data_IF_169570919928
#
_entry.id   IF_169570919928
#
_cell.length_a   1.000
_cell.length_b   1.000
_cell.length_c   1.000
_cell.angle_alpha   90.00
_cell.angle_beta   90.00
_cell.angle_gamma   90.00
#
_symmetry.space_group_name_H-M   'P 1'
#
loop_
_entity.id
_entity.type
_entity.pdbx_description
1 polymer ?
#
# COMPACT_ATOMS: atom_id res chain seq x y z
N UNK A 1 10.01 -1.57 11.05
CA UNK A 1 9.69 -2.17 12.39
C UNK A 1 8.99 -1.77 13.27
N UNK A 2 9.28 -0.80 14.71
CA UNK A 2 9.08 -0.03 15.61
C UNK A 2 7.77 1.44 15.13
N UNK A 3 7.80 2.01 14.51
CA UNK A 3 6.86 3.18 13.52
C UNK A 3 5.53 2.14 13.46
N UNK A 4 5.58 0.64 12.57
CA UNK A 4 4.84 0.02 12.20
C UNK A 4 3.50 -0.77 13.48
N UNK A 5 4.95 -0.99 14.42
CA UNK A 5 4.10 -1.57 15.97
C UNK A 5 3.62 -0.40 16.45
N UNK A 6 4.01 0.85 16.63
CA UNK A 6 3.98 2.17 17.31
C UNK A 6 2.06 2.67 16.69
N UNK A 7 2.00 2.62 15.55
CA UNK A 7 1.09 2.80 14.69
C UNK A 7 -0.31 1.89 14.74
N UNK A 8 0.58 0.63 14.99
CA UNK A 8 -0.87 -0.56 14.87
C UNK A 8 -1.09 -0.59 16.55
N UNK A 9 -0.51 -0.05 17.50
CA UNK A 9 -1.05 -0.11 18.72
C UNK A 9 -2.13 1.05 19.07
N UNK A 10 -1.56 2.37 18.59
CA UNK A 10 -2.26 3.89 18.85
C UNK A 10 -3.64 3.54 17.82
N UNK A 11 -3.74 2.90 16.70
CA UNK A 11 -4.86 2.84 15.76
C UNK A 11 -5.64 1.48 16.05
N UNK A 12 -5.05 0.37 16.28
CA UNK A 12 -6.08 -0.67 16.77
C UNK A 12 -6.32 -1.10 18.26
N UNK A 13 -5.35 -0.32 18.86
CA UNK A 13 -4.90 -1.22 20.73
C UNK A 13 -4.44 -2.45 20.91
N UNK A 14 -4.00 -2.69 19.58
CA UNK A 14 -3.12 -4.24 19.66
C UNK A 14 -1.49 -3.86 20.05
N UNK A 15 -1.08 -4.37 21.28
CA UNK A 15 0.02 -4.04 21.81
C UNK A 15 1.37 -4.70 20.96
N UNK A 16 2.13 -4.47 20.79
CA UNK A 16 3.57 -5.25 20.29
C UNK A 16 3.50 -6.21 20.19
N UNK A 17 3.71 -6.58 21.86
CA UNK A 17 3.89 -8.22 22.06
C UNK A 17 2.74 -9.15 21.59
N UNK A 18 2.10 -8.85 21.55
CA UNK A 18 0.74 -9.26 20.63
C UNK A 18 1.51 -9.70 19.15
N UNK A 19 2.24 -8.86 18.41
CA UNK A 19 2.79 -8.79 17.08
C UNK A 19 3.50 -9.52 17.09
N UNK A 20 3.96 -11.12 16.33
CA UNK A 20 4.61 -11.62 15.70
C UNK A 20 5.40 -10.57 14.24
N UNK A 21 6.47 -10.53 14.28
CA UNK A 21 6.68 -9.83 12.97
C UNK A 21 7.49 -10.60 12.60
N UNK A 22 6.97 -11.32 11.06
CA UNK A 22 7.19 -12.13 10.44
C UNK A 22 8.43 -11.39 9.36
N UNK A 23 8.29 -10.32 9.08
CA UNK A 23 9.66 -9.36 7.88
C UNK A 23 9.25 -8.31 7.74
N UNK A 24 9.94 -7.21 6.98
CA UNK A 24 9.84 -6.19 6.18
C UNK A 24 9.92 -6.58 4.94
N UNK A 25 8.92 -6.01 4.01
CA UNK A 25 8.91 -6.18 2.80
C UNK A 25 9.44 -4.80 1.92
N UNK A 26 9.80 -5.36 0.91
CA UNK A 26 10.69 -4.28 -0.22
C UNK A 26 9.64 -2.80 -0.46
N UNK A 27 10.83 -2.12 -0.41
CA UNK A 27 10.09 -1.00 -0.61
C UNK A 27 9.20 0.13 -1.26
N UNK A 28 7.92 0.56 -1.29
CA UNK A 28 7.56 0.96 -2.05
C UNK A 28 7.71 2.34 -2.55
N UNK A 29 7.69 2.77 -3.32
CA UNK A 29 7.72 4.13 -4.22
C UNK A 29 5.79 4.77 -3.75
N UNK A 30 6.11 5.93 -2.87
CA UNK A 30 4.45 6.41 -3.12
C UNK A 30 4.93 8.11 -3.20
N UNK A 31 3.70 8.34 -3.95
CA UNK A 31 3.93 9.86 -3.83
C UNK A 31 4.83 11.00 -3.18
N UNK A 32 4.68 12.02 -3.71
CA UNK A 32 5.95 13.00 -3.45
C UNK A 32 7.46 12.42 -2.99
N UNK A 33 7.84 11.15 -3.37
CA UNK A 33 8.96 11.04 -3.52
C UNK A 33 9.24 10.55 -1.95
N UNK A 34 8.12 9.71 -1.03
CA UNK A 34 8.52 9.14 -0.02
C UNK A 34 8.64 7.63 -0.46
N UNK A 35 9.65 7.03 0.25
CA UNK A 35 9.40 5.56 0.54
C UNK A 35 8.36 5.04 1.88
N UNK A 36 7.84 3.99 1.62
CA UNK A 36 7.05 3.32 2.28
C UNK A 36 7.91 1.72 2.28
N UNK A 37 7.84 1.01 3.92
CA UNK A 37 8.50 0.02 4.03
C UNK A 37 7.05 -1.12 4.41
N UNK A 38 6.60 -1.71 3.90
CA UNK A 38 5.80 -2.69 4.68
C UNK A 38 6.39 -3.40 5.89
N UNK A 39 5.47 -3.89 6.70
CA UNK A 39 5.75 -5.00 7.69
C UNK A 39 4.95 -5.95 8.07
N UNK A 40 5.38 -7.22 7.55
CA UNK A 40 4.32 -8.25 7.36
C UNK A 40 4.08 -8.85 9.32
N UNK A 41 3.59 -8.89 9.72
CA UNK A 41 2.97 -9.28 11.52
C UNK A 41 2.08 -10.52 11.44
N UNK A 42 2.25 -11.09 12.55
CA UNK A 42 1.23 -12.42 12.24
C UNK A 42 0.54 -11.69 14.28
N UNK A 43 -1.10 -11.39 14.14
CA UNK A 43 -1.14 -10.98 15.46
C UNK A 43 -2.13 -11.86 16.31
N UNK A 44 -1.80 -12.25 17.31
CA UNK A 44 -2.72 -13.13 18.54
C UNK A 44 -3.98 -13.13 18.29
N UNK A 45 -4.94 -13.83 18.51
CA UNK A 45 -6.08 -14.66 17.84
C UNK A 45 -6.70 -13.71 19.27
N UNK A 46 -6.04 -13.57 20.50
CA UNK A 46 -6.92 -13.06 21.86
C UNK A 46 -6.40 -11.23 21.37
N UNK A 47 -5.56 -11.11 21.06
CA UNK A 47 -5.10 -9.89 21.00
C UNK A 47 -6.36 -9.19 19.80
N UNK A 48 -6.26 -9.83 18.44
CA UNK A 48 -7.39 -9.63 17.59
C UNK A 48 -9.05 -9.24 18.25
N UNK A 49 -9.36 -10.25 19.16
CA UNK A 49 -10.78 -10.50 19.49
C UNK A 49 -10.63 -9.57 20.52
N UNK A 50 -9.86 -9.05 21.14
CA UNK A 50 -9.71 -8.00 22.14
C UNK A 50 -9.21 -6.20 21.20
N UNK A 51 -9.03 -6.34 20.15
CA UNK A 51 -9.08 -4.71 19.26
C UNK A 51 -9.89 -3.95 19.78
N UNK A 52 -9.70 -2.41 19.54
CA UNK A 52 -10.13 -1.56 19.85
C UNK A 52 -9.74 -0.47 19.07
N UNK A 53 -10.27 -0.22 17.58
CA UNK A 53 -10.07 0.73 16.69
C UNK A 53 -10.26 2.24 17.27
N UNK A 54 -9.24 3.02 17.03
CA UNK A 54 -9.67 4.47 17.18
C UNK A 54 -10.73 5.43 16.22
N UNK A 55 -11.60 5.30 17.05
CA UNK A 55 -12.28 6.14 16.27
C UNK A 55 -12.13 7.24 15.16
N UNK A 56 -11.03 8.00 15.95
CA UNK A 56 -10.60 8.87 15.04
C UNK A 56 -9.61 8.89 14.16
N UNK A 57 -9.45 7.54 14.02
CA UNK A 57 -8.88 7.04 12.89
C UNK A 57 -9.17 6.07 11.39
N UNK A 58 -9.74 5.22 12.76
CA UNK A 58 -10.26 4.01 12.39
C UNK A 58 -11.63 3.90 11.92
N UNK A 59 -12.20 4.21 11.09
CA UNK A 59 -13.80 4.07 11.04
C UNK A 59 -14.42 2.97 11.06
N UNK A 60 -13.72 1.89 10.43
CA UNK A 60 -14.52 0.54 10.35
C UNK A 60 -12.82 -0.73 10.26
N UNK A 61 -13.26 -1.80 10.71
CA UNK A 61 -12.13 -3.06 10.48
C UNK A 61 -13.22 -3.93 9.95
N UNK A 62 -12.37 -4.98 9.11
CA UNK A 62 -12.95 -6.30 8.46
C UNK A 62 -11.58 -7.33 8.42
N UNK A 63 -11.93 -8.29 8.14
CA UNK A 63 -10.74 -9.65 7.95
C UNK A 63 -11.25 -10.44 6.47
N UNK A 64 -9.98 -10.45 6.06
CA UNK A 64 -10.40 -11.12 4.71
C UNK A 64 -9.48 -12.44 4.76
N UNK A 65 -9.85 -13.58 4.51
CA UNK A 65 -9.40 -14.51 4.78
C UNK A 65 -8.47 -14.57 3.72
N UNK A 66 -6.85 -15.29 3.61
CA UNK A 66 -5.58 -15.25 2.81
C UNK A 66 -6.48 -16.54 1.84
N UNK A 67 -6.98 -17.20 1.98
CA UNK A 67 -7.55 -18.71 0.93
C UNK A 67 -8.00 -17.27 -0.23
N UNK A 68 -9.33 -16.66 0.35
CA UNK A 68 -9.91 -15.78 -0.72
C UNK A 68 -8.85 -14.95 -1.16
N UNK A 69 -8.03 -13.92 -1.01
CA UNK A 69 -7.47 -13.34 -1.71
C UNK A 69 -6.28 -14.08 -3.10
N UNK A 70 -6.31 -15.50 -2.13
CA UNK A 70 -5.61 -15.95 -3.09
C UNK A 70 -6.44 -16.62 -4.62
N UNK A 71 -7.53 -17.04 -4.48
CA UNK A 71 -8.30 -17.55 -5.01
C UNK A 71 -9.42 -16.38 -6.04
N UNK A 72 -8.88 -15.02 -5.43
CA UNK A 72 -9.46 -13.98 -5.88
C UNK A 72 -8.69 -12.86 -6.57
N UNK A 73 -7.89 -13.07 -7.12
CA UNK A 73 -6.53 -11.75 -7.60
C UNK A 73 -7.27 -10.81 -7.74
N UNK A 74 -6.25 -9.65 -7.58
CA UNK A 74 -7.18 -8.15 -8.28
C UNK A 74 -6.91 -8.00 -9.58
N UNK A 75 -8.02 -7.42 -10.15
CA UNK A 75 -7.56 -6.66 -11.42
C UNK A 75 -6.46 -5.41 -11.29
N UNK A 76 -5.68 -5.25 -12.07
CA UNK A 76 -4.92 -4.64 -12.02
C UNK A 76 -4.97 -3.86 -13.73
N UNK A 77 -5.09 -2.14 -12.95
CA UNK A 77 -5.61 -0.70 -13.83
C UNK A 77 -4.54 0.04 -13.83
N UNK A 78 -3.90 0.04 -15.32
CA UNK A 78 -3.33 1.26 -15.62
C UNK A 78 -3.42 2.31 -16.15
N UNK A 79 -3.00 3.23 -15.27
CA UNK A 79 -3.13 4.91 -15.95
C UNK A 79 -1.87 5.49 -15.90
N UNK A 80 -1.44 6.10 -17.64
CA UNK A 80 -0.76 6.87 -17.90
C UNK A 80 -0.75 8.33 -17.11
N UNK A 81 0.31 8.45 -16.56
CA UNK A 81 0.82 10.04 -16.19
C UNK A 81 1.75 10.47 -17.03
N UNK A 82 1.27 11.72 -17.32
CA UNK A 82 1.91 12.47 -18.55
C UNK A 82 2.80 13.27 -17.61
N UNK A 83 3.70 13.49 -18.53
CA UNK A 83 5.23 14.57 -18.22
C UNK A 83 4.76 15.93 -18.73
N UNK A 84 4.46 16.86 -17.70
CA UNK A 84 4.77 18.15 -17.88
C UNK A 84 5.98 18.91 -17.49
N UNK A 85 6.86 19.61 -17.65
CA UNK A 85 7.21 20.56 -16.83
C UNK A 85 7.44 21.54 -17.18
N UNK A 86 6.94 22.45 -16.58
CA UNK A 86 6.71 24.14 -16.95
C UNK A 86 7.84 24.70 -16.97
N UNK A 87 8.01 25.67 -17.68
CA UNK A 87 9.24 26.73 -18.02
C UNK A 87 10.62 25.77 -18.10
N UNK A 88 11.30 24.64 -18.67
CA UNK A 88 11.26 23.92 -18.85
C UNK A 88 12.55 24.49 -20.12
N UNK A 89 14.07 25.04 -19.71
CA UNK A 89 14.80 25.43 -20.27
C UNK A 89 15.28 24.81 -22.37
N UNK A 90 14.19 24.70 -22.56
CA UNK A 90 14.53 23.13 -24.25
C UNK A 90 15.54 23.98 -25.02
N UNK A 91 15.51 25.30 -25.14
CA UNK A 91 16.89 25.81 -25.56
C UNK A 91 18.20 25.50 -25.46
N UNK A 92 18.69 26.31 -23.96
CA UNK A 92 19.71 25.90 -23.20
C UNK A 92 20.05 24.49 -23.14
N UNK A 93 18.85 23.49 -22.90
CA UNK A 93 19.32 22.17 -22.84
C UNK A 93 19.39 21.29 -24.23
N UNK A 94 19.45 22.28 -25.37
CA UNK A 94 19.79 21.67 -26.68
C UNK A 94 18.90 20.37 -26.93
N UNK A 95 17.56 20.92 -26.62
CA UNK A 95 16.10 19.66 -27.21
C UNK A 95 15.23 20.82 -27.60
N UNK A 96 14.09 20.11 -28.80
CA UNK A 96 13.44 20.63 -29.31
C UNK A 96 12.12 21.19 -28.04
N UNK A 97 11.54 22.22 -28.48
CA UNK A 97 10.11 22.68 -27.39
C UNK A 97 9.12 21.40 -27.35
N UNK A 98 9.12 20.58 -28.64
CA UNK A 98 8.57 19.24 -28.63
C UNK A 98 8.91 17.91 -28.19
N UNK A 99 9.85 18.33 -27.78
CA UNK A 99 10.64 16.61 -27.30
C UNK A 99 9.57 15.67 -26.48
N UNK A 100 9.79 14.43 -26.90
CA UNK A 100 8.47 14.11 -26.73
C UNK A 100 8.85 13.06 -25.17
N UNK A 101 8.86 13.65 -24.14
CA UNK A 101 8.86 13.14 -23.22
C UNK A 101 7.87 12.08 -22.69
N UNK A 102 8.66 10.60 -22.30
CA UNK A 102 8.04 9.46 -22.08
C UNK A 102 7.12 9.82 -20.68
N UNK A 103 6.09 9.33 -21.47
CA UNK A 103 5.09 9.04 -19.89
C UNK A 103 5.50 7.97 -18.79
N UNK A 104 5.34 7.77 -17.65
CA UNK A 104 5.60 6.94 -16.98
C UNK A 104 4.01 6.44 -16.89
N UNK A 105 3.93 5.27 -16.54
CA UNK A 105 2.73 4.24 -16.38
C UNK A 105 2.32 3.97 -14.60
N UNK A 106 1.05 3.50 -14.35
CA UNK A 106 0.95 3.79 -13.06
C UNK A 106 0.13 2.55 -12.73
N UNK A 107 0.42 1.20 -12.16
CA UNK A 107 -0.46 0.05 -11.55
C UNK A 107 -1.32 0.67 -10.56
N UNK A 108 -2.52 0.17 -10.48
CA UNK A 108 -3.44 0.11 -9.49
C UNK A 108 -4.39 -1.25 -9.61
N UNK A 109 -3.93 -1.90 -8.28
CA UNK A 109 -4.72 -2.67 -8.26
C UNK A 109 -5.76 -2.75 -7.42
N UNK A 110 -7.08 -3.07 -7.81
CA UNK A 110 -8.64 -3.35 -7.26
C UNK A 110 -9.09 -4.74 -7.23
N UNK A 111 -9.09 -5.16 -5.83
CA UNK A 111 -9.62 -6.08 -5.49
C UNK A 111 -11.06 -6.19 -5.02
N UNK A 112 -12.32 -6.96 -5.74
CA UNK A 112 -13.73 -7.07 -6.08
C UNK A 112 -14.34 -8.16 -5.72
N UNK A 113 -15.68 -7.84 -5.13
CA UNK A 113 -16.37 -8.59 -4.24
C UNK A 113 -16.22 -8.75 -2.41
N UNK A 114 -15.35 -7.56 -2.04
CA UNK A 114 -15.40 -7.05 -0.79
C UNK A 114 -15.95 -6.38 -0.06
N UNK A 115 -16.74 -6.34 1.12
CA UNK A 115 -17.68 -5.21 1.65
C UNK A 115 -17.22 -3.74 1.53
N UNK A 116 -15.74 -3.63 1.46
CA UNK A 116 -14.99 -2.37 1.93
C UNK A 116 -13.92 -2.76 0.49
N UNK A 117 -13.71 -1.16 0.35
CA UNK A 117 -12.69 -1.52 -0.79
C UNK A 117 -11.42 -1.83 -0.37
N UNK A 118 -10.98 -2.49 -1.28
CA UNK A 118 -9.18 -3.10 -0.81
C UNK A 118 -8.16 -2.63 -2.69
N UNK A 119 -7.93 -1.18 -2.64
CA UNK A 119 -7.38 -1.16 -3.85
C UNK A 119 -6.01 -0.20 -3.65
N UNK A 120 -5.50 0.23 -5.02
CA UNK A 120 -4.51 1.29 -4.54
C UNK A 120 -2.96 0.63 -3.89
N UNK A 121 -2.69 1.15 -3.03
CA UNK A 121 -1.29 0.92 -2.00
C UNK A 121 -1.45 -0.26 -1.10
N UNK A 122 -2.45 -0.11 -0.41
CA UNK A 122 -2.81 -1.32 0.13
C UNK A 122 -3.19 -2.53 -0.59
N UNK A 123 -3.54 -2.62 -1.41
CA UNK A 123 -3.56 -3.82 -2.40
C UNK A 123 -2.31 -4.13 -2.91
N UNK A 124 -1.89 -3.57 -3.62
CA UNK A 124 -0.51 -3.95 -4.02
C UNK A 124 0.46 -4.55 -2.55
N UNK A 125 0.62 -3.96 -1.64
CA UNK A 125 1.11 -4.25 -0.38
C UNK A 125 0.51 -6.01 -0.28
N UNK A 126 -1.03 -6.04 -0.19
CA UNK A 126 -1.79 -7.18 0.05
C UNK A 126 -1.10 -8.20 -1.08
N UNK A 127 -1.15 -8.03 -2.39
CA UNK A 127 -0.63 -8.73 -3.59
C UNK A 127 0.54 -9.02 -3.29
N UNK A 128 1.50 -8.22 -3.00
CA UNK A 128 2.79 -8.97 -2.76
C UNK A 128 2.82 -9.72 -1.26
N UNK A 129 2.21 -9.66 -0.09
CA UNK A 129 2.08 -10.89 0.47
C UNK A 129 1.53 -12.03 -0.03
N UNK A 130 0.33 -11.95 -0.78
CA UNK A 130 -0.26 -13.02 -1.43
C UNK A 130 1.00 -14.19 -1.73
N UNK A 131 1.37 -13.31 -2.81
CA UNK A 131 2.77 -13.73 -3.74
C UNK A 131 4.13 -14.65 -3.07
N UNK A 132 3.97 -14.39 -1.37
CA UNK A 132 4.99 -14.77 -0.97
C UNK A 132 4.43 -16.14 0.50
N UNK A 133 2.96 -16.14 0.43
CA UNK A 133 2.66 -16.91 1.01
C UNK A 133 2.35 -18.24 0.32
#
# INVERSE_FOLDING_TARGET
VQCALRETWEELAIPPEAVEVIGEMDFLHIRAGSLLRPVLGRVDRGALDAMRPCAAEVADTFLIPLQWLHDHPPTVYTYRHPVSIPDFPYAEAGVSADYPWRPYYMEVPVYHGLAHPLWGLTARITMDVVAHL
#
